data_IF_899339488274
#
_entry.id   IF_899339488274
#
_cell.length_a   1.000
_cell.length_b   1.000
_cell.length_c   1.000
_cell.angle_alpha   90.00
_cell.angle_beta   90.00
_cell.angle_gamma   90.00
#
_symmetry.space_group_name_H-M   'P 1'
#
loop_
_entity.id
_entity.type
_entity.pdbx_description
1 polymer ?
#
# COMPACT_ATOMS: atom_id res chain seq x y z
N UNK A 1 12.61 27.74 -1.68
CA UNK A 1 11.83 26.72 -1.86
C UNK A 1 12.49 25.39 -1.65
N UNK A 2 12.44 24.37 -0.74
CA UNK A 2 12.78 23.59 -0.60
C UNK A 2 12.14 22.39 -1.63
N UNK A 3 13.38 21.60 -2.87
CA UNK A 3 13.01 20.71 -3.83
C UNK A 3 12.11 19.71 -3.08
N UNK A 4 10.66 19.86 -3.25
CA UNK A 4 9.88 18.29 -2.77
C UNK A 4 10.70 17.13 -3.00
N UNK A 5 11.69 16.57 -3.34
CA UNK A 5 12.26 15.55 -3.41
C UNK A 5 13.04 15.46 -1.93
N UNK A 6 13.77 16.62 -1.77
CA UNK A 6 14.60 16.93 -0.31
C UNK A 6 13.27 16.36 0.94
N UNK A 7 12.89 16.98 0.65
CA UNK A 7 11.43 17.11 1.72
C UNK A 7 11.09 15.52 1.82
N UNK A 8 10.34 14.69 1.09
CA UNK A 8 10.48 13.34 0.81
C UNK A 8 11.55 12.22 0.89
N UNK A 9 12.84 12.53 0.70
CA UNK A 9 14.07 11.71 1.09
C UNK A 9 14.06 11.84 2.52
N UNK A 10 13.96 13.11 3.23
CA UNK A 10 14.14 13.10 4.26
C UNK A 10 12.76 12.49 5.42
N UNK A 11 11.85 12.52 4.87
CA UNK A 11 10.92 11.57 5.54
C UNK A 11 11.03 10.15 5.31
N UNK A 12 11.30 9.33 4.25
CA UNK A 12 12.03 8.74 4.15
C UNK A 12 12.71 7.97 5.09
N UNK A 13 14.06 9.15 5.36
CA UNK A 13 15.04 8.50 6.07
C UNK A 13 14.20 8.88 7.53
N UNK A 14 13.33 9.21 7.81
CA UNK A 14 12.52 9.25 9.34
C UNK A 14 11.99 7.43 9.20
N UNK A 15 11.03 7.40 8.71
CA UNK A 15 11.05 5.80 8.28
C UNK A 15 11.93 4.71 8.80
N UNK A 16 12.93 5.04 8.13
CA UNK A 16 13.90 3.99 8.38
C UNK A 16 14.50 3.23 9.51
N UNK A 17 13.97 3.72 10.65
CA UNK A 17 13.84 3.68 12.31
C UNK A 17 13.35 2.64 12.31
N UNK A 18 12.27 2.40 11.69
CA UNK A 18 11.37 1.31 11.79
C UNK A 18 10.65 0.37 11.08
N UNK A 19 12.38 0.42 10.41
CA UNK A 19 12.24 -0.82 9.05
C UNK A 19 11.82 -2.00 8.73
N UNK A 20 12.06 -2.64 10.06
CA UNK A 20 12.19 -3.91 10.55
C UNK A 20 10.42 -4.13 10.95
N UNK A 21 9.48 -3.45 11.18
CA UNK A 21 8.36 -2.95 11.16
C UNK A 21 7.57 -2.95 10.44
N UNK A 22 8.07 -2.29 9.46
CA UNK A 22 7.41 -1.83 8.43
C UNK A 22 7.44 -3.25 7.38
N UNK A 23 8.51 -3.62 7.53
CA UNK A 23 9.28 -4.81 7.07
C UNK A 23 8.16 -6.12 6.94
N UNK A 24 7.81 -6.29 8.39
CA UNK A 24 6.40 -7.20 9.14
C UNK A 24 5.82 -7.05 8.68
N UNK A 25 4.76 -5.94 8.56
CA UNK A 25 3.50 -5.46 8.28
C UNK A 25 3.27 -5.52 6.60
N UNK A 26 4.34 -5.32 5.89
CA UNK A 26 4.40 -5.58 4.60
C UNK A 26 4.53 -6.93 4.26
N UNK A 27 5.15 -7.91 4.81
CA UNK A 27 4.99 -9.17 4.97
C UNK A 27 4.19 -9.97 5.17
N UNK A 28 3.44 -9.30 6.06
CA UNK A 28 1.88 -9.60 6.47
C UNK A 28 1.11 -9.19 5.43
N UNK A 29 1.15 -8.09 4.46
CA UNK A 29 0.26 -7.78 3.81
C UNK A 29 0.29 -8.90 2.33
N UNK A 30 1.90 -8.93 2.14
CA UNK A 30 2.08 -9.52 1.17
C UNK A 30 1.46 -11.41 1.41
N UNK A 31 1.75 -11.85 2.48
CA UNK A 31 1.38 -12.88 2.58
C UNK A 31 -0.71 -13.02 2.66
N UNK A 32 -1.05 -12.42 3.40
CA UNK A 32 -2.82 -11.77 3.21
C UNK A 32 -3.17 -11.56 1.48
N UNK A 33 -2.46 -11.23 0.98
CA UNK A 33 -2.71 -11.10 -0.82
C UNK A 33 -2.06 -12.39 -1.80
N UNK A 34 -0.87 -13.14 -1.20
CA UNK A 34 -0.57 -14.48 -1.65
C UNK A 34 -1.98 -15.46 -1.22
N UNK A 35 -2.41 -15.20 0.01
CA UNK A 35 -3.00 -16.43 0.23
C UNK A 35 -4.78 -15.84 -0.43
N UNK A 36 -4.86 -15.01 -1.03
CA UNK A 36 -6.08 -14.67 -1.42
C UNK A 36 -6.00 -15.33 -2.93
N UNK A 37 -4.63 -15.31 -3.78
CA UNK A 37 -4.24 -16.10 -4.84
C UNK A 37 -4.10 -17.32 -4.40
N UNK A 38 -3.48 -17.91 -3.77
CA UNK A 38 -3.77 -19.12 -3.41
C UNK A 38 -5.31 -20.08 -3.28
N UNK A 39 -6.02 -19.25 -3.00
CA UNK A 39 -7.32 -19.54 -2.62
C UNK A 39 -8.24 -19.36 -4.09
N UNK A 40 -8.17 -18.72 -4.63
CA UNK A 40 -8.57 -18.32 -5.67
C UNK A 40 -8.09 -19.36 -6.65
N UNK A 41 -6.84 -20.20 -6.75
CA UNK A 41 -5.93 -20.75 -7.51
C UNK A 41 -6.77 -22.15 -7.15
N UNK A 42 -6.81 -22.23 -5.81
CA UNK A 42 -6.92 -23.89 -5.73
C UNK A 42 -8.51 -23.87 -5.73
N UNK A 43 -9.42 -22.57 -5.79
CA UNK A 43 -10.56 -22.80 -6.09
C UNK A 43 -11.34 -23.25 -7.63
N UNK A 44 -10.48 -22.59 -8.79
CA UNK A 44 -10.23 -22.25 -9.57
C UNK A 44 -9.92 -23.98 -10.40
N UNK A 45 -8.77 -24.74 -8.97
CA UNK A 45 -8.61 -25.95 -9.47
C UNK A 45 -9.94 -26.60 -9.56
N UNK A 46 -10.57 -26.70 -8.54
CA UNK A 46 -11.84 -27.57 -8.07
C UNK A 46 -12.42 -27.57 -9.08
N UNK A 47 -12.93 -26.12 -9.50
CA UNK A 47 -14.50 -26.03 -10.84
C UNK A 47 -13.73 -26.47 -12.29
N UNK A 48 -12.88 -26.59 -12.36
CA UNK A 48 -11.92 -26.96 -13.58
C UNK A 48 -12.33 -28.85 -13.52
N UNK A 49 -11.86 -29.16 -12.35
CA UNK A 49 -11.49 -30.87 -11.90
C UNK A 49 -12.89 -31.34 -11.76
N UNK A 50 -13.73 -30.89 -11.45
CA UNK A 50 -15.84 -31.13 -11.24
C UNK A 50 -15.58 -31.26 -12.53
N UNK A 51 -15.78 -30.07 -13.25
CA UNK A 51 -15.91 -30.42 -14.77
C UNK A 51 -15.78 -31.45 -15.93
N UNK A 52 -15.09 -32.14 -15.04
CA UNK A 52 -13.87 -33.58 -15.74
C UNK A 52 -14.70 -34.77 -15.17
N UNK A 53 -15.91 -34.87 -14.35
CA UNK A 53 -16.36 -35.16 -13.46
C UNK A 53 -14.98 -36.58 -12.39
N UNK A 54 -14.42 -35.74 -12.06
CA UNK A 54 -13.50 -35.89 -11.32
C UNK A 54 -13.99 -36.43 -9.36
N UNK A 55 -13.27 -37.65 -9.19
CA UNK A 55 -13.91 -38.12 -8.15
C UNK A 55 -13.54 -37.54 -7.32
N UNK A 56 -14.90 -37.49 -5.93
CA UNK A 56 -14.16 -36.14 -5.20
C UNK A 56 -13.16 -36.65 -3.80
N UNK A 57 -12.45 -37.84 -3.64
CA UNK A 57 -11.39 -38.27 -3.65
C UNK A 57 -10.25 -37.75 -3.51
N UNK A 58 -9.85 -37.76 -5.02
CA UNK A 58 -9.05 -36.39 -5.63
C UNK A 58 -8.62 -35.08 -5.16
N UNK A 59 -9.78 -35.04 -4.88
CA UNK A 59 -10.28 -33.04 -4.51
C UNK A 59 -10.05 -32.61 -2.90
N UNK A 60 -9.91 -33.74 -2.60
CA UNK A 60 -10.04 -33.48 -0.61
C UNK A 60 -8.39 -32.59 -0.45
N UNK A 61 -7.51 -32.54 -0.99
CA UNK A 61 -6.52 -32.10 -1.29
C UNK A 61 -6.85 -30.16 -1.13
N UNK A 62 -7.12 -30.13 -2.28
CA UNK A 62 -7.72 -28.79 -2.74
C UNK A 62 -8.90 -28.34 -2.03
N UNK A 63 -9.65 -28.83 -1.48
CA UNK A 63 -10.70 -28.66 -0.91
C UNK A 63 -10.18 -28.00 1.00
N UNK A 64 -9.48 -29.59 1.28
CA UNK A 64 -8.48 -28.38 2.73
C UNK A 64 -7.77 -26.75 2.33
N UNK A 65 -7.26 -26.82 0.94
CA UNK A 65 -6.35 -26.15 0.55
C UNK A 65 -7.46 -24.54 0.47
N UNK A 66 -8.55 -24.76 0.34
CA UNK A 66 -9.66 -23.37 -0.11
C UNK A 66 -9.28 -23.12 1.40
N UNK A 67 -9.91 -24.28 2.22
CA UNK A 67 -10.34 -23.56 3.86
C UNK A 67 -8.89 -23.01 4.68
N UNK A 68 -7.96 -23.46 4.25
CA UNK A 68 -6.61 -23.24 4.67
C UNK A 68 -5.80 -21.78 4.31
N UNK A 69 -6.63 -21.60 3.17
CA UNK A 69 -6.39 -20.15 1.98
C UNK A 69 -6.93 -19.29 2.61
N UNK A 70 -8.04 -19.55 2.85
CA UNK A 70 -9.17 -18.64 3.34
C UNK A 70 -8.98 -17.97 5.03
N UNK A 71 -8.74 -19.50 5.64
CA UNK A 71 -8.37 -18.65 7.12
C UNK A 71 -7.07 -18.15 7.14
N UNK A 72 -5.69 -18.55 6.44
CA UNK A 72 -4.73 -17.78 6.36
C UNK A 72 -4.81 -16.15 6.02
N UNK A 73 -5.65 -15.97 5.01
CA UNK A 73 -5.79 -14.87 4.20
C UNK A 73 -6.53 -13.90 5.67
N UNK A 74 -7.56 -14.33 6.24
CA UNK A 74 -8.00 -13.68 7.48
C UNK A 74 -6.74 -13.46 8.71
N UNK A 75 -6.51 -14.15 9.04
CA UNK A 75 -4.85 -13.74 10.16
C UNK A 75 -4.30 -13.34 9.65
N UNK A 76 -3.55 -13.27 8.44
CA UNK A 76 -2.48 -12.42 7.39
C UNK A 76 -2.94 -10.93 7.46
N UNK A 77 -4.29 -10.44 7.40
CA UNK A 77 -5.01 -9.10 6.78
C UNK A 77 -5.02 -8.71 8.32
N UNK A 78 -5.27 -9.71 9.52
CA UNK A 78 -5.64 -8.66 10.73
C UNK A 78 -4.17 -8.57 11.17
N UNK A 79 -3.14 -9.63 11.00
CA UNK A 79 -1.81 -8.80 11.42
C UNK A 79 -1.29 -7.98 10.84
N UNK A 80 -1.37 -7.86 9.61
CA UNK A 80 -1.21 -6.55 8.77
C UNK A 80 -1.51 -5.03 9.21
N UNK A 81 -2.95 -5.70 9.43
CA UNK A 81 -3.65 -4.00 9.87
C UNK A 81 -3.28 -3.76 11.33
N UNK A 82 -3.31 -4.45 12.22
CA UNK A 82 -2.45 -4.58 13.56
C UNK A 82 -0.77 -3.91 13.42
N UNK A 83 0.17 -4.64 12.85
CA UNK A 83 1.32 -4.08 12.45
C UNK A 83 1.39 -2.75 11.90
N UNK A 84 0.75 -2.43 10.44
CA UNK A 84 0.49 -1.22 10.10
C UNK A 84 -0.29 -0.34 11.15
N UNK A 85 -0.78 -0.27 11.93
CA UNK A 85 -1.58 1.09 12.60
C UNK A 85 -0.39 0.96 13.56
N UNK A 86 -0.22 0.02 14.55
CA UNK A 86 0.88 0.55 15.42
C UNK A 86 2.35 1.08 14.99
N UNK A 87 3.02 0.86 13.31
CA UNK A 87 4.04 1.66 12.55
C UNK A 87 3.73 3.55 12.21
N UNK A 88 2.17 3.58 11.83
CA UNK A 88 1.45 4.65 11.11
C UNK A 88 1.49 5.44 12.82
N UNK A 89 1.52 5.12 14.02
CA UNK A 89 1.39 5.64 14.95
C UNK A 89 2.65 6.57 15.65
N UNK A 90 3.51 5.42 15.26
CA UNK A 90 5.01 5.89 15.60
C UNK A 90 5.74 6.68 15.07
N UNK A 91 5.53 6.48 13.62
CA UNK A 91 5.47 7.60 12.60
C UNK A 91 5.19 8.77 12.82
N UNK A 92 3.99 9.01 13.01
CA UNK A 92 2.86 10.21 13.42
C UNK A 92 3.82 11.17 14.43
N UNK A 93 4.11 10.22 15.45
CA UNK A 93 4.46 10.67 16.82
C UNK A 93 5.40 11.55 16.27
N UNK A 94 6.77 10.78 15.62
CA UNK A 94 8.08 11.12 15.54
C UNK A 94 7.92 12.34 14.43
N UNK A 95 7.10 12.41 13.47
CA UNK A 95 6.57 13.67 12.48
C UNK A 95 6.50 14.52 13.12
N UNK A 96 5.52 14.53 13.88
CA UNK A 96 5.41 15.68 14.89
C UNK A 96 6.39 16.41 15.85
N UNK A 97 7.28 15.66 16.26
CA UNK A 97 8.53 15.71 17.12
C UNK A 97 9.23 16.53 16.38
N UNK A 98 9.72 16.04 14.44
CA UNK A 98 10.42 16.98 13.55
C UNK A 98 10.12 18.25 13.51
N UNK A 99 8.69 18.28 13.15
CA UNK A 99 8.13 19.54 13.07
C UNK A 99 8.10 20.75 13.68
N UNK A 100 7.61 20.10 14.96
CA UNK A 100 7.62 21.37 15.81
C UNK A 100 9.35 21.50 16.27
N UNK A 101 10.39 20.73 15.96
CA UNK A 101 11.78 21.16 16.38
C UNK A 101 12.08 21.99 15.26
N UNK A 102 11.32 21.83 14.06
CA UNK A 102 11.85 22.90 12.40
C UNK A 102 11.80 23.76 12.25
N UNK A 103 9.88 23.95 13.19
CA UNK A 103 9.13 24.92 13.42
C UNK A 103 9.01 26.36 14.07
N UNK A 104 9.92 26.00 15.38
CA UNK A 104 10.60 26.49 16.88
C UNK A 104 11.53 27.81 16.31
N UNK A 105 12.64 27.24 15.51
CA UNK A 105 13.36 28.56 15.36
C UNK A 105 12.78 29.47 14.50
N UNK A 106 11.88 29.28 13.48
CA UNK A 106 11.17 29.93 12.65
C UNK A 106 10.21 31.11 13.24
N UNK A 107 9.48 30.97 14.19
CA UNK A 107 8.85 31.71 15.14
C UNK A 107 9.62 33.37 15.48
N UNK A 108 10.46 33.77 15.89
CA UNK A 108 10.73 34.92 16.52
C UNK A 108 10.89 36.01 15.54
N UNK A 109 11.07 35.79 14.06
CA UNK A 109 11.30 36.73 13.05
C UNK A 109 10.20 37.09 12.21
N UNK A 110 8.92 36.21 12.07
CA UNK A 110 7.86 36.58 11.39
C UNK A 110 6.54 37.10 11.92
N UNK A 111 5.88 38.29 11.57
CA UNK A 111 4.45 38.76 11.89
C UNK A 111 3.56 37.74 11.13
N UNK A 112 3.17 36.89 11.34
CA UNK A 112 2.07 36.79 10.79
C UNK A 112 0.65 37.20 10.63
N UNK A 113 0.01 37.25 9.35
CA UNK A 113 -0.87 37.99 9.29
C UNK A 113 -2.25 36.40 9.73
N UNK A 114 -2.27 35.49 10.68
CA UNK A 114 -2.84 34.85 10.76
C UNK A 114 -2.73 34.74 12.67
N UNK A 115 -3.88 34.41 13.00
CA UNK A 115 -3.54 34.04 14.76
C UNK A 115 -2.73 32.77 14.88
N UNK A 116 -1.91 32.91 16.14
CA UNK A 116 -1.14 31.59 16.57
C UNK A 116 -1.90 30.32 16.50
N UNK A 117 -3.40 30.20 16.86
CA UNK A 117 -4.35 29.13 16.60
C UNK A 117 -4.34 28.62 15.13
N UNK A 118 -4.88 29.34 14.41
CA UNK A 118 -5.09 29.07 13.06
C UNK A 118 -3.80 28.65 12.12
N UNK A 119 -2.52 28.84 12.52
CA UNK A 119 -1.20 28.53 11.96
C UNK A 119 -1.32 27.25 12.90
N UNK A 120 -0.95 27.01 14.21
CA UNK A 120 -1.16 25.70 14.51
C UNK A 120 -1.99 24.67 14.47
N UNK A 121 -3.65 25.09 13.97
CA UNK A 121 -4.49 23.94 13.49
C UNK A 121 -4.34 23.78 12.19
N UNK A 122 -3.57 24.12 11.11
CA UNK A 122 -3.41 23.74 9.94
C UNK A 122 -1.88 22.80 9.89
N UNK A 123 -0.80 23.70 10.70
CA UNK A 123 0.17 23.03 10.44
C UNK A 123 -0.62 21.51 11.55
N UNK A 124 -0.85 20.79 12.06
CA UNK A 124 -1.06 19.94 12.91
C UNK A 124 -2.24 18.93 11.83
N UNK A 125 -2.63 19.40 10.67
CA UNK A 125 -4.04 18.80 10.19
C UNK A 125 -2.64 18.08 8.90
N UNK A 126 -1.43 19.36 8.28
CA UNK A 126 -0.89 18.84 7.46
C UNK A 126 0.08 17.85 8.08
N UNK A 127 0.60 17.27 9.30
CA UNK A 127 1.13 16.51 9.62
C UNK A 127 1.03 14.95 9.80
N UNK A 128 -1.04 15.05 10.84
CA UNK A 128 -1.92 14.43 10.39
C UNK A 128 -1.91 13.68 9.02
N UNK A 129 -2.26 14.81 7.94
CA UNK A 129 -2.10 13.89 6.87
C UNK A 129 -0.54 12.44 6.41
N UNK A 130 0.26 12.91 6.73
CA UNK A 130 1.30 12.01 7.15
C UNK A 130 1.03 10.50 7.68
N UNK A 131 -0.23 10.55 8.18
CA UNK A 131 -0.13 9.12 8.98
C UNK A 131 -0.77 8.18 8.06
N UNK A 132 -1.36 8.63 6.58
CA UNK A 132 -1.12 7.65 5.59
C UNK A 132 -0.45 7.14 4.51
N UNK A 133 0.73 7.68 5.14
CA UNK A 133 1.76 7.84 4.44
C UNK A 133 2.58 6.57 4.21
N UNK A 134 2.76 5.77 5.36
CA UNK A 134 3.17 4.29 5.10
C UNK A 134 1.90 3.46 4.35
N UNK A 135 0.71 3.21 4.58
CA UNK A 135 -0.26 2.53 4.20
C UNK A 135 -0.59 3.03 2.85
N UNK A 136 -0.66 4.05 2.37
CA UNK A 136 -0.34 4.39 1.15
C UNK A 136 0.55 5.15 -0.18
N UNK A 137 1.64 4.99 0.50
CA UNK A 137 2.83 5.56 -0.19
C UNK A 137 3.10 4.34 -0.03
N UNK A 138 4.05 3.54 0.64
CA UNK A 138 5.20 2.81 1.10
C UNK A 138 4.74 1.18 0.80
N UNK A 139 4.04 1.27 1.59
CA UNK A 139 3.02 -0.57 1.18
C UNK A 139 3.11 -1.06 -0.07
N UNK A 140 2.03 -0.37 -0.58
CA UNK A 140 1.55 -0.58 -1.87
C UNK A 140 2.60 -1.47 -2.87
N UNK A 141 3.73 -0.20 -3.05
CA UNK A 141 4.21 -0.50 -4.37
C UNK A 141 5.18 -1.87 -4.07
N UNK A 142 5.34 -2.27 -2.79
CA UNK A 142 6.36 -3.31 -2.17
C UNK A 142 5.54 -4.24 -1.53
N UNK A 143 4.33 -4.41 -1.80
CA UNK A 143 3.44 -5.59 -2.50
C UNK A 143 3.30 -5.76 -3.56
N UNK A 144 2.99 -4.95 -4.24
CA UNK A 144 3.00 -4.75 -5.56
C UNK A 144 3.74 -5.71 -6.85
N UNK A 145 5.74 -5.16 -5.98
CA UNK A 145 6.78 -6.36 -6.24
C UNK A 145 6.75 -7.46 -5.70
N UNK A 146 6.54 -7.44 -4.52
CA UNK A 146 6.35 -9.14 -4.44
C UNK A 146 5.32 -9.91 -4.85
N UNK A 147 3.99 -9.05 -5.11
CA UNK A 147 3.31 -10.50 -5.99
C UNK A 147 3.17 -10.15 -7.39
N UNK A 148 3.90 -9.55 -8.33
CA UNK A 148 4.51 -9.48 -9.36
C UNK A 148 5.48 -10.57 -9.43
N UNK A 149 6.07 -10.47 -8.53
CA UNK A 149 7.42 -11.34 -8.63
C UNK A 149 6.97 -12.62 -8.54
N UNK A 150 5.91 -13.40 -7.49
CA UNK A 150 5.50 -14.05 -7.28
C UNK A 150 4.62 -15.11 -8.11
N UNK A 151 3.92 -14.10 -8.88
CA UNK A 151 3.13 -14.59 -9.78
C UNK A 151 3.63 -14.54 -11.08
N UNK A 152 4.73 -14.05 -11.65
CA UNK A 152 5.86 -13.75 -12.62
C UNK A 152 6.47 -16.10 -12.56
N UNK A 153 6.72 -15.95 -11.14
CA UNK A 153 7.82 -17.58 -11.19
C UNK A 153 6.24 -18.68 -10.72
N UNK A 154 4.67 -18.44 -10.58
CA UNK A 154 4.32 -19.32 -10.47
C UNK A 154 3.60 -19.77 -11.51
N UNK A 155 3.20 -18.45 -12.82
CA UNK A 155 2.69 -18.97 -14.20
C UNK A 155 4.13 -19.25 -14.99
N UNK A 156 5.23 -18.84 -14.41
CA UNK A 156 6.43 -19.55 -15.30
C UNK A 156 6.47 -20.95 -14.89
N UNK A 157 6.27 -21.79 -14.20
CA UNK A 157 6.53 -22.96 -13.60
C UNK A 157 5.29 -23.74 -15.19
N UNK A 158 4.55 -23.18 -15.33
CA UNK A 158 3.68 -23.64 -16.70
C UNK A 158 4.21 -23.37 -17.49
N UNK A 159 4.38 -22.11 -18.43
CA UNK A 159 4.89 -21.50 -19.20
C UNK A 159 5.15 -19.78 -19.27
N UNK A 160 6.71 -19.67 -19.45
CA UNK A 160 6.86 -18.46 -19.55
C UNK A 160 6.21 -17.44 -20.12
N UNK A 161 5.43 -17.37 -21.22
CA UNK A 161 4.90 -16.67 -21.75
C UNK A 161 3.89 -16.42 -21.23
N UNK A 162 2.94 -16.84 -20.35
CA UNK A 162 2.19 -16.41 -19.74
C UNK A 162 2.44 -15.36 -18.62
N UNK A 163 3.59 -15.52 -17.92
CA UNK A 163 4.31 -14.70 -16.55
C UNK A 163 4.60 -13.55 -17.56
N UNK A 164 5.04 -13.47 -18.91
CA UNK A 164 4.92 -11.95 -19.39
C UNK A 164 3.93 -11.38 -20.00
N UNK A 165 2.66 -11.98 -20.27
CA UNK A 165 1.72 -11.60 -20.44
C UNK A 165 0.95 -11.25 -19.60
N UNK A 166 1.06 -11.83 -18.34
CA UNK A 166 0.78 -11.20 -16.97
C UNK A 166 1.67 -9.74 -16.53
N UNK A 167 2.72 -10.24 -16.41
CA UNK A 167 3.46 -8.82 -15.90
C UNK A 167 2.85 -7.77 -16.54
N UNK A 168 2.84 -7.98 -18.21
CA UNK A 168 2.38 -6.31 -18.75
C UNK A 168 1.31 -6.03 -18.48
N UNK A 169 -0.08 -6.89 -18.33
CA UNK A 169 -1.03 -6.48 -18.20
C UNK A 169 -1.20 -6.09 -16.72
N UNK A 170 -0.51 -6.52 -15.95
CA UNK A 170 -0.51 -6.28 -14.43
C UNK A 170 0.02 -5.07 -14.24
N UNK A 171 1.52 -5.25 -14.90
CA UNK A 171 2.17 -3.77 -14.62
C UNK A 171 1.16 -2.45 -15.12
N UNK A 172 1.03 -2.96 -16.45
CA UNK A 172 0.09 -1.73 -17.14
C UNK A 172 -1.17 -1.14 -16.82
N UNK A 173 -1.81 -2.57 -15.97
CA UNK A 173 -3.28 -1.99 -15.17
C UNK A 173 -2.27 -1.32 -14.11
N UNK A 174 -1.38 -1.62 -13.55
CA UNK A 174 -1.03 -0.82 -11.81
C UNK A 174 -0.69 0.42 -11.72
N UNK A 175 -0.23 1.21 -13.17
CA UNK A 175 0.72 2.36 -13.42
C UNK A 175 -0.39 3.03 -14.33
N UNK A 176 -0.69 2.31 -15.20
CA UNK A 176 -1.83 2.94 -16.40
C UNK A 176 -3.38 3.51 -15.55
N UNK A 177 -4.20 2.64 -14.92
CA UNK A 177 -5.07 3.46 -14.35
C UNK A 177 -4.90 4.49 -13.53
N UNK A 178 -3.70 4.42 -12.47
CA UNK A 178 -3.32 5.72 -12.12
C UNK A 178 -3.15 7.01 -12.61
N UNK A 179 -2.52 6.68 -13.91
CA UNK A 179 -2.15 7.64 -15.29
C UNK A 179 -3.16 8.23 -15.63
N UNK A 180 -4.00 7.31 -16.09
CA UNK A 180 -5.78 7.68 -16.74
C UNK A 180 -6.40 8.57 -15.47
N UNK A 181 -6.48 8.08 -14.37
CA UNK A 181 -7.53 8.57 -13.49
C UNK A 181 -6.89 10.53 -13.38
N UNK A 182 -5.27 10.58 -13.25
CA UNK A 182 -4.57 11.73 -13.16
C UNK A 182 -4.99 12.83 -14.65
N UNK A 183 -5.13 12.11 -15.61
CA UNK A 183 -5.12 12.78 -16.58
C UNK A 183 -6.66 12.93 -17.17
N UNK A 184 -7.30 12.87 -16.97
CA UNK A 184 -8.68 12.97 -16.67
C UNK A 184 -9.22 14.24 -15.70
N UNK A 185 -8.85 13.65 -14.13
CA UNK A 185 -9.35 14.80 -13.03
C UNK A 185 -8.77 15.50 -13.20
N UNK A 186 -7.45 16.47 -13.87
CA UNK A 186 -6.65 17.44 -13.69
C UNK A 186 -7.52 18.02 -14.50
N UNK A 187 -8.24 18.26 -15.79
CA UNK A 187 -9.01 19.05 -15.81
C UNK A 187 -10.27 19.87 -14.99
N UNK A 188 -11.14 18.48 -14.21
CA UNK A 188 -12.02 19.02 -12.95
C UNK A 188 -11.63 19.62 -11.73
N UNK A 189 -10.04 19.31 -11.48
CA UNK A 189 -9.97 19.61 -10.40
C UNK A 189 -9.06 20.88 -10.42
N UNK A 190 -8.70 21.66 -11.37
CA UNK A 190 -8.63 22.71 -12.12
C UNK A 190 -10.36 24.09 -11.89
N UNK A 191 -10.90 23.44 -12.40
CA UNK A 191 -11.84 23.83 -12.50
C UNK A 191 -12.32 24.20 -10.84
N UNK A 192 -12.78 23.08 -9.99
CA UNK A 192 -12.93 23.28 -8.15
C UNK A 192 -12.61 23.76 -7.59
N UNK A 193 -11.06 24.05 -8.50
CA UNK A 193 -9.84 25.04 -7.52
C UNK A 193 -10.47 26.58 -7.77
N UNK A 194 -10.51 26.48 -9.32
CA UNK A 194 -10.72 28.26 -9.83
C UNK A 194 -12.45 29.07 -9.01
N UNK A 195 -13.21 27.64 -8.79
CA UNK A 195 -14.87 28.19 -8.02
C UNK A 195 -14.77 28.66 -6.83
N UNK A 196 -13.74 27.88 -5.91
CA UNK A 196 -13.41 27.92 -4.65
C UNK A 196 -12.46 29.29 -4.51
N UNK A 197 -11.46 29.32 -5.40
CA UNK A 197 -10.63 30.83 -4.85
C UNK A 197 -11.51 32.14 -5.61
#
# INVERSE_FOLDING_TARGET
MKNKAQIFNKLLKLTLDYKFAMLTATLMAFLAVGSGIGLMMTSSFIIASAALQTPIFKLQVAIVGVRFFGIARGIFRYLERYFSHNITFKLLAKFRIWFFQSLEPLIPSKKFDLTSGDLLSRATEDVESLEHFYVRVISPPLVFLGISLLMFILLGIFDIRYSFIFSILFVGSGIGIPILTLILSRKIGIELVNLKA
#
